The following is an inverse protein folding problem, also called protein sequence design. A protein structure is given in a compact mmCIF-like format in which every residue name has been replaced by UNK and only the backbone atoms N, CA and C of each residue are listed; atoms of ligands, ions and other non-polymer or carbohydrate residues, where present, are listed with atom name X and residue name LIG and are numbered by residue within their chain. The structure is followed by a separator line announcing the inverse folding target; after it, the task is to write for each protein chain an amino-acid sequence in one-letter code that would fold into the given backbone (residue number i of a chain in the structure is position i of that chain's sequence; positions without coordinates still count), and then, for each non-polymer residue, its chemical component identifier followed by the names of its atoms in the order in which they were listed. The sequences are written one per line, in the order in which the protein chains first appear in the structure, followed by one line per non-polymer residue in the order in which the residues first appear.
data_IF_706315968009
#
_entry.id   IF_706315968009
#
_cell.length_a   1.000
_cell.length_b   1.000
_cell.length_c   1.000
_cell.angle_alpha   90.00
_cell.angle_beta   90.00
_cell.angle_gamma   90.00
#
_symmetry.space_group_name_H-M   'P 1'
#
loop_
_entity.id
_entity.type
_entity.pdbx_description
1 polymer ?
#
# COMPACT_ATOMS: atom_id res chain seq x y z
N UNK A 1 41.97 28.24 1.24
CA UNK A 1 41.62 27.67 0.37
C UNK A 1 40.21 27.77 0.06
N UNK A 2 39.80 28.91 -1.22
CA UNK A 2 38.18 28.69 -0.33
C UNK A 2 37.63 27.21 -1.05
N UNK A 3 36.27 26.69 -0.53
CA UNK A 3 35.85 25.67 -1.27
C UNK A 3 35.60 25.08 -2.42
N UNK A 4 35.43 26.47 -3.13
CA UNK A 4 35.39 26.66 -4.75
C UNK A 4 36.77 26.39 -4.99
N UNK A 5 38.03 26.97 -4.75
CA UNK A 5 39.52 26.39 -4.92
C UNK A 5 39.83 25.34 -5.09
N UNK A 6 39.13 24.50 -3.68
CA UNK A 6 39.49 23.19 -3.72
C UNK A 6 38.79 22.24 -4.69
N UNK A 7 37.27 22.50 -5.50
CA UNK A 7 36.69 22.06 -6.02
C UNK A 7 37.12 22.01 -7.49
N UNK A 8 38.01 23.33 -7.75
CA UNK A 8 38.80 23.44 -8.98
C UNK A 8 39.94 22.55 -8.53
N UNK A 9 40.75 22.31 -8.31
CA UNK A 9 41.24 21.78 -7.39
C UNK A 9 41.12 19.91 -8.21
N UNK A 10 40.08 19.44 -7.63
CA UNK A 10 39.40 18.40 -8.00
C UNK A 10 39.12 17.72 -9.15
N UNK A 11 38.38 18.60 -9.86
CA UNK A 11 38.14 18.94 -11.57
C UNK A 11 39.23 19.11 -12.05
N UNK A 12 40.33 19.41 -11.99
CA UNK A 12 41.72 19.70 -12.50
C UNK A 12 41.99 18.21 -12.37
N UNK A 13 42.22 17.15 -11.51
CA UNK A 13 42.64 16.25 -11.21
C UNK A 13 42.29 15.07 -11.86
N UNK A 14 40.57 14.80 -11.80
CA UNK A 14 40.03 14.06 -12.48
C UNK A 14 40.18 14.65 -14.41
N UNK A 15 40.50 16.05 -14.50
CA UNK A 15 40.73 15.70 -15.88
C UNK A 15 41.84 14.79 -16.37
N UNK A 16 42.94 15.10 -15.50
CA UNK A 16 44.55 14.45 -15.88
C UNK A 16 44.17 12.92 -15.48
N UNK A 17 43.29 12.52 -14.06
CA UNK A 17 43.26 10.90 -14.33
C UNK A 17 42.47 10.21 -15.93
N UNK A 18 41.60 10.93 -16.17
CA UNK A 18 41.06 10.56 -17.42
C UNK A 18 42.25 10.85 -18.56
N UNK A 19 43.17 11.49 -18.84
CA UNK A 19 44.33 11.13 -19.69
C UNK A 19 45.43 10.61 -19.45
N UNK A 20 45.99 10.21 -18.29
CA UNK A 20 46.74 9.16 -17.88
C UNK A 20 46.53 7.82 -18.31
N UNK A 21 47.30 7.28 -18.81
CA UNK A 21 47.36 5.29 -19.26
C UNK A 21 47.73 4.72 -18.39
N UNK A 22 48.94 5.02 -17.36
CA UNK A 22 49.85 4.22 -16.61
C UNK A 22 49.41 4.29 -15.24
N UNK A 23 48.57 3.04 -15.06
CA UNK A 23 47.54 2.40 -14.23
C UNK A 23 48.56 2.84 -12.36
N UNK A 24 50.14 3.22 -12.12
CA UNK A 24 50.94 3.33 -11.06
C UNK A 24 50.37 5.19 -10.89
N UNK A 25 50.47 5.89 -12.21
CA UNK A 25 50.86 7.23 -11.59
C UNK A 25 48.92 7.29 -11.52
N UNK A 26 47.81 6.51 -12.09
CA UNK A 26 46.79 6.96 -11.99
C UNK A 26 46.45 6.96 -10.01
N UNK A 27 46.93 5.56 -9.53
CA UNK A 27 46.66 5.57 -8.10
C UNK A 27 47.25 6.97 -7.29
N UNK A 28 48.60 7.28 -8.07
CA UNK A 28 48.95 8.79 -7.07
C UNK A 28 47.76 9.56 -7.30
N UNK A 29 47.48 9.78 -8.62
CA UNK A 29 46.10 10.75 -8.67
C UNK A 29 44.96 10.79 -7.93
N UNK A 30 44.28 9.89 -7.97
CA UNK A 30 43.62 9.37 -7.01
C UNK A 30 43.46 9.64 -5.60
N UNK A 31 45.20 9.31 -4.74
CA UNK A 31 45.31 9.67 -3.60
C UNK A 31 45.35 10.64 -3.29
N UNK A 32 45.38 12.10 -4.33
CA UNK A 32 45.49 13.36 -4.63
C UNK A 32 44.04 13.92 -4.21
N UNK A 33 43.37 12.98 -4.84
CA UNK A 33 41.82 13.88 -4.76
C UNK A 33 41.06 13.41 -3.70
N UNK A 34 41.65 12.21 -3.11
CA UNK A 34 40.99 11.50 -1.90
C UNK A 34 41.47 12.30 -0.90
N UNK A 35 42.53 13.26 -0.70
CA UNK A 35 43.28 14.39 0.33
C UNK A 35 42.06 15.84 0.15
N UNK A 36 42.33 15.84 -1.27
CA UNK A 36 41.76 17.00 -1.53
C UNK A 36 40.05 17.20 -0.73
N UNK A 37 39.04 15.93 -1.56
CA UNK A 37 37.65 15.48 -1.19
C UNK A 37 38.16 15.57 0.71
N UNK A 38 38.88 14.88 1.46
CA UNK A 38 38.82 15.42 2.96
C UNK A 38 39.26 16.26 2.92
N UNK A 39 39.94 17.26 2.61
CA UNK A 39 39.49 19.17 3.19
C UNK A 39 38.32 19.53 2.96
N UNK A 40 37.63 19.52 1.74
CA UNK A 40 36.40 20.00 1.62
C UNK A 40 35.18 19.33 2.39
N UNK A 41 35.74 17.94 3.25
CA UNK A 41 34.92 17.87 4.45
C UNK A 41 34.90 18.27 5.05
N UNK A 42 35.92 18.41 5.54
CA UNK A 42 36.89 18.89 7.34
C UNK A 42 36.13 20.43 7.07
N UNK A 43 35.99 21.14 5.91
CA UNK A 43 35.31 22.51 5.87
C UNK A 43 34.15 22.89 6.02
N UNK A 44 33.02 21.77 5.73
CA UNK A 44 32.14 22.45 5.32
C UNK A 44 31.00 21.86 6.94
N UNK A 45 30.62 23.04 7.12
CA UNK A 45 29.67 23.18 8.35
C UNK A 45 28.55 23.33 8.02
N UNK A 46 27.29 22.65 8.77
CA UNK A 46 26.27 21.67 8.57
C UNK A 46 25.24 22.21 7.70
N UNK A 47 25.59 23.65 6.83
CA UNK A 47 24.74 23.73 6.47
C UNK A 47 24.46 23.10 4.16
N UNK A 48 25.50 22.97 4.03
CA UNK A 48 25.57 22.89 2.67
C UNK A 48 25.71 21.51 2.60
N UNK A 49 24.96 20.39 2.87
CA UNK A 49 25.05 19.18 2.64
C UNK A 49 24.26 18.37 1.35
N UNK A 50 23.42 18.91 0.63
CA UNK A 50 22.50 18.49 -0.24
C UNK A 50 22.85 19.14 -1.79
N UNK A 51 23.66 19.97 -2.23
CA UNK A 51 24.24 20.36 -3.43
C UNK A 51 25.62 19.35 -3.86
N UNK A 52 26.47 18.91 -3.04
CA UNK A 52 28.07 18.61 -3.41
C UNK A 52 27.71 17.13 -3.86
N UNK A 53 26.93 16.71 -3.53
CA UNK A 53 26.40 15.29 -4.19
C UNK A 53 25.86 15.25 -5.72
N UNK A 54 25.08 16.17 -6.12
CA UNK A 54 24.61 16.07 -7.43
C UNK A 54 25.58 16.69 -8.40
N UNK A 55 26.63 17.51 -8.24
CA UNK A 55 27.30 18.25 -9.38
C UNK A 55 28.40 17.15 -9.41
N UNK A 56 29.24 16.06 -8.98
CA UNK A 56 29.91 15.48 -9.54
C UNK A 56 29.76 14.13 -10.14
N UNK A 57 28.64 13.58 -9.51
CA UNK A 57 28.32 12.12 -10.29
C UNK A 57 27.54 12.27 -11.30
N UNK A 58 27.51 13.58 -12.04
CA UNK A 58 27.14 14.14 -13.36
C UNK A 58 28.50 14.19 -14.48
N UNK A 59 29.54 13.78 -13.77
CA UNK A 59 30.65 14.21 -14.81
C UNK A 59 31.55 12.85 -14.39
N UNK A 60 31.47 11.62 -13.77
CA UNK A 60 31.95 10.80 -14.09
C UNK A 60 31.98 9.73 -15.25
N UNK A 61 32.42 9.72 -15.74
CA UNK A 61 32.48 8.52 -17.16
C UNK A 61 31.84 7.23 -16.31
N UNK A 62 30.53 7.41 -17.17
CA UNK A 62 29.92 5.50 -16.58
C UNK A 62 30.98 4.60 -17.44
N UNK A 63 31.64 3.67 -16.85
CA UNK A 63 32.42 2.78 -17.00
C UNK A 63 31.19 2.38 -18.35
N UNK A 64 31.48 2.32 -19.52
CA UNK A 64 30.95 1.38 -20.50
C UNK A 64 30.66 0.02 -20.25
N UNK A 65 29.99 -0.71 -19.18
CA UNK A 65 30.04 -1.92 -19.24
C UNK A 65 29.64 -2.58 -20.61
N UNK A 66 30.69 -3.53 -20.96
CA UNK A 66 30.52 -4.17 -22.26
C UNK A 66 29.34 -4.89 -21.79
N UNK A 67 28.21 -5.15 -23.39
CA UNK A 67 27.37 -5.39 -23.06
C UNK A 67 26.89 -6.31 -22.06
N UNK A 68 25.77 -6.91 -21.45
CA UNK A 68 25.78 -7.76 -20.59
C UNK A 68 25.04 -8.86 -21.58
N UNK A 69 25.97 -9.72 -21.53
CA UNK A 69 24.91 -10.81 -22.63
C UNK A 69 23.83 -11.06 -22.18
N UNK A 70 23.39 -10.88 -23.60
CA UNK A 70 21.71 -11.32 -23.34
C UNK A 70 21.28 -12.99 -22.56
N UNK A 71 20.77 -12.36 -21.58
CA UNK A 71 20.41 -13.65 -20.48
C UNK A 71 20.22 -14.56 -21.42
N UNK A 72 20.66 -15.64 -21.48
CA UNK A 72 20.97 -17.22 -22.38
C UNK A 72 19.07 -16.82 -22.51
N UNK A 73 18.84 -17.08 -23.35
CA UNK A 73 16.81 -16.92 -23.87
C UNK A 73 17.21 -18.50 -23.38
N UNK A 74 15.88 -18.55 -22.41
CA UNK A 74 15.76 -19.73 -21.20
C UNK A 74 15.69 -20.78 -22.10
N UNK A 75 16.55 -21.59 -21.90
CA UNK A 75 16.68 -23.13 -22.78
C UNK A 75 15.53 -23.26 -22.11
N UNK A 76 14.74 -23.22 -22.83
CA UNK A 76 13.51 -24.12 -22.30
C UNK A 76 14.00 -25.48 -22.21
N UNK A 77 14.14 -25.73 -20.63
CA UNK A 77 14.29 -27.16 -20.17
C UNK A 77 12.62 -27.88 -20.93
N UNK A 78 12.69 -28.31 -21.70
CA UNK A 78 11.51 -29.41 -22.11
C UNK A 78 12.37 -30.63 -20.72
N UNK A 79 11.49 -30.50 -19.85
CA UNK A 79 11.89 -31.61 -19.18
C UNK A 79 10.10 -32.47 -19.93
N UNK A 80 10.89 -33.01 -20.39
CA UNK A 80 10.20 -34.08 -20.94
C UNK A 80 9.35 -35.19 -19.94
N UNK A 81 8.17 -34.75 -19.84
CA UNK A 81 7.57 -35.60 -18.58
C UNK A 81 8.01 -36.85 -18.64
N UNK A 82 8.55 -36.96 -17.37
CA UNK A 82 8.93 -38.38 -16.80
C UNK A 82 8.15 -38.93 -16.99
N UNK A 83 7.70 -39.68 -18.29
CA UNK A 83 6.90 -40.84 -18.67
C UNK A 83 6.95 -41.91 -17.52
N UNK A 84 6.14 -42.04 -17.01
CA UNK A 84 5.78 -42.93 -15.87
C UNK A 84 5.66 -43.90 -17.12
N UNK A 85 6.38 -45.11 -17.25
CA UNK A 85 6.47 -46.77 -17.87
C UNK A 85 5.31 -47.12 -17.58
N UNK A 86 3.73 -47.03 -17.64
CA UNK A 86 2.96 -47.60 -17.47
C UNK A 86 3.48 -49.14 -17.58
N UNK A 87 3.51 -50.13 -16.80
CA UNK A 87 3.63 -51.64 -17.38
C UNK A 87 2.25 -52.02 -17.73
N UNK A 88 2.31 -52.41 -19.15
CA UNK A 88 1.14 -53.03 -20.35
C UNK A 88 0.54 -53.96 -19.38
N UNK A 89 -0.83 -53.85 -18.90
CA UNK A 89 -1.75 -54.19 -18.31
C UNK A 89 -1.48 -56.07 -18.69
N UNK A 90 -0.47 -56.84 -19.74
CA UNK A 90 -0.57 -57.82 -19.64
C UNK A 90 0.64 -58.27 -19.05
N UNK A 91 1.77 -57.58 -19.03
CA UNK A 91 2.64 -57.49 -17.87
C UNK A 91 2.74 -57.89 -16.40
N UNK A 92 1.74 -56.47 -16.20
CA UNK A 92 1.32 -56.81 -14.64
C UNK A 92 0.72 -57.76 -14.10
N UNK A 93 -0.33 -58.19 -15.34
CA UNK A 93 -1.46 -59.53 -14.80
C UNK A 93 -0.06 -60.70 -14.30
N UNK A 94 0.96 -60.93 -15.75
CA UNK A 94 2.00 -62.17 -15.73
C UNK A 94 2.70 -61.73 -14.23
N UNK A 95 3.11 -60.63 -14.13
CA UNK A 95 3.92 -60.48 -12.79
C UNK A 95 2.93 -60.31 -11.55
N UNK A 96 1.50 -60.09 -11.43
CA UNK A 96 1.07 -60.84 -10.17
C UNK A 96 0.94 -62.14 -9.74
N UNK A 97 0.85 -63.04 -11.24
CA UNK A 97 0.41 -64.12 -11.16
C UNK A 97 1.91 -65.16 -10.79
N UNK A 98 3.21 -64.33 -10.99
CA UNK A 98 4.81 -65.17 -10.89
C UNK A 98 4.77 -64.67 -9.13
N UNK A 99 4.48 -63.71 -8.74
CA UNK A 99 4.72 -63.33 -7.96
C UNK A 99 3.57 -63.78 -6.39
N UNK A 100 2.55 -65.06 -7.06
CA UNK A 100 1.22 -64.99 -6.33
C UNK A 100 0.70 -63.94 -4.64
N UNK A 101 0.36 -62.83 -5.84
CA UNK A 101 0.22 -61.72 -4.97
C UNK A 101 -1.36 -61.38 -4.71
N UNK A 102 -2.44 -61.65 -3.60
CA UNK A 102 -4.13 -61.34 -4.39
C UNK A 102 -3.55 -59.78 -4.19
N UNK A 103 -4.62 -59.81 -5.16
CA UNK A 103 -5.20 -58.26 -5.28
C UNK A 103 -5.30 -57.15 -4.23
N UNK A 104 -6.45 -58.07 -3.42
CA UNK A 104 -7.13 -57.21 -2.16
C UNK A 104 -4.98 -57.30 -0.58
N UNK A 105 -4.41 -57.92 -1.12
CA UNK A 105 -3.23 -57.84 0.02
C UNK A 105 -2.24 -56.59 -0.54
N UNK A 106 -2.66 -55.96 -2.15
CA UNK A 106 -1.65 -55.06 -2.37
C UNK A 106 -2.67 -54.09 -1.96
N UNK A 107 -3.68 -53.92 -1.84
CA UNK A 107 -4.46 -52.55 -1.48
C UNK A 107 -4.62 -52.39 0.07
N UNK A 108 -4.28 -53.22 0.58
CA UNK A 108 -3.97 -53.27 2.04
C UNK A 108 -3.14 -52.72 2.76
N UNK A 109 -1.81 -53.17 1.98
CA UNK A 109 -0.17 -52.95 2.11
C UNK A 109 -0.29 -51.47 1.67
N UNK A 110 -0.57 -50.94 1.06
CA UNK A 110 -1.05 -49.64 0.04
C UNK A 110 -2.24 -48.98 -0.02
N UNK A 111 -2.42 -48.36 1.03
CA UNK A 111 -3.79 -47.83 1.40
C UNK A 111 -3.73 -46.54 0.07
N UNK A 112 -3.96 -46.49 -1.56
CA UNK A 112 -4.19 -45.08 -2.00
C UNK A 112 -4.46 -43.81 -1.41
N UNK A 113 -3.87 -43.43 -0.50
CA UNK A 113 -3.07 -42.33 -0.53
C UNK A 113 -4.59 -41.15 -1.40
N UNK A 114 -5.24 -40.59 -1.59
CA UNK A 114 -5.89 -39.99 -2.01
C UNK A 114 -6.02 -38.21 -1.87
N UNK A 115 -4.57 -38.24 -1.59
CA UNK A 115 -4.10 -36.85 -1.51
C UNK A 115 -4.05 -35.91 -2.76
N UNK A 116 -5.40 -35.34 -2.76
CA UNK A 116 -5.86 -34.43 -3.52
C UNK A 116 -5.34 -33.64 -3.27
N UNK A 117 -3.56 -33.31 -3.85
CA UNK A 117 -3.05 -32.10 -3.89
C UNK A 117 -4.02 -30.98 -4.18
N UNK A 118 -4.84 -30.12 -3.81
CA UNK A 118 -5.18 -29.04 -4.10
C UNK A 118 -4.14 -28.14 -3.68
N UNK A 119 -3.00 -28.14 -5.13
CA UNK A 119 -2.14 -27.26 -5.68
C UNK A 119 -3.59 -25.99 -5.91
N UNK A 120 -3.64 -25.44 -4.94
CA UNK A 120 -4.51 -23.92 -4.92
C UNK A 120 -3.44 -23.46 -5.46
N UNK A 121 -2.98 -22.82 -6.95
CA UNK A 121 -2.34 -22.13 -7.85
C UNK A 121 -2.90 -20.99 -6.89
N UNK A 122 -2.14 -20.34 -5.76
CA UNK A 122 -1.95 -19.22 -5.01
C UNK A 122 -1.52 -18.24 -6.15
N UNK A 123 -2.16 -17.87 -7.22
CA UNK A 123 -1.98 -17.01 -8.30
C UNK A 123 -3.56 -16.60 -8.90
N UNK A 124 -3.32 -15.38 -7.99
CA UNK A 124 -4.82 -14.47 -8.55
C UNK A 124 -4.82 -14.38 -9.60
N UNK A 125 -4.05 -14.68 -10.88
CA UNK A 125 -4.50 -14.49 -12.38
C UNK A 125 -5.85 -13.69 -12.16
N UNK A 126 -5.31 -11.80 -12.87
CA UNK A 126 -6.42 -11.19 -13.29
C UNK A 126 -7.42 -11.81 -14.04
N UNK A 127 -8.46 -12.06 -13.47
CA UNK A 127 -9.63 -12.66 -14.37
C UNK A 127 -10.73 -11.51 -14.77
N UNK A 128 -10.18 -11.23 -16.06
CA UNK A 128 -10.95 -9.76 -16.73
C UNK A 128 -12.74 -9.98 -15.99
N UNK A 129 -12.83 -8.85 -15.50
CA UNK A 129 -14.44 -8.71 -15.44
C UNK A 129 -15.24 -8.19 -16.74
N UNK A 130 -16.41 -8.97 -16.78
CA UNK A 130 -17.25 -9.07 -18.10
C UNK A 130 -17.24 -6.86 -18.39
N UNK A 131 -17.27 -6.25 -17.28
CA UNK A 131 -17.52 -4.94 -17.32
C UNK A 131 -16.26 -4.38 -17.86
N UNK A 132 -15.10 -4.96 -17.23
CA UNK A 132 -13.37 -4.46 -17.46
C UNK A 132 -13.35 -4.69 -19.03
N UNK A 133 -13.81 -5.58 -19.93
CA UNK A 133 -13.73 -5.86 -21.01
C UNK A 133 -14.86 -4.64 -22.21
N UNK A 134 -15.61 -4.65 -21.84
CA UNK A 134 -16.55 -3.82 -22.04
C UNK A 134 -16.06 -2.42 -22.11
N UNK A 135 -15.57 -1.89 -20.80
CA UNK A 135 -14.49 -0.71 -20.52
C UNK A 135 -13.87 -0.22 -21.69
N UNK A 136 -12.92 -1.19 -21.85
CA UNK A 136 -11.99 -1.39 -22.42
C UNK A 136 -11.96 -1.48 -23.74
N UNK A 137 -13.02 -1.70 -24.49
CA UNK A 137 -13.55 -1.79 -25.82
C UNK A 137 -14.22 -0.16 -26.09
N UNK A 138 -14.86 0.08 -25.13
CA UNK A 138 -15.33 1.55 -25.59
C UNK A 138 -14.28 2.72 -25.48
N UNK A 139 -13.52 2.85 -24.16
CA UNK A 139 -12.74 3.72 -23.53
C UNK A 139 -10.97 3.14 -24.01
N UNK A 140 -10.50 2.24 -24.28
CA UNK A 140 -9.20 2.02 -24.54
C UNK A 140 -8.62 2.68 -25.34
N UNK A 141 -8.66 3.35 -26.43
CA UNK A 141 -8.20 4.32 -27.68
C UNK A 141 -7.95 5.38 -26.87
N UNK A 142 -8.80 5.94 -26.43
CA UNK A 142 -8.81 7.07 -25.52
C UNK A 142 -8.03 7.13 -24.57
N UNK A 143 -7.62 6.28 -23.77
CA UNK A 143 -6.96 6.52 -22.31
C UNK A 143 -5.79 5.99 -22.88
N UNK A 144 -5.69 4.87 -23.90
CA UNK A 144 -4.00 4.55 -24.31
C UNK A 144 -3.53 6.06 -25.27
N UNK A 145 -4.29 7.26 -25.47
CA UNK A 145 -3.16 8.33 -25.86
C UNK A 145 -3.28 9.19 -24.67
N UNK A 146 -4.51 9.66 -23.83
CA UNK A 146 -3.42 9.77 -22.76
C UNK A 146 -2.52 9.88 -21.95
N UNK A 147 -2.06 7.98 -21.80
CA UNK A 147 -0.86 7.72 -21.27
C UNK A 147 0.47 7.90 -22.19
N UNK A 148 0.11 8.31 -23.23
CA UNK A 148 1.41 8.60 -24.69
C UNK A 148 1.80 9.54 -24.03
N UNK A 149 0.81 11.35 -23.96
CA UNK A 149 0.90 12.24 -23.62
C UNK A 149 1.49 12.60 -22.28
N UNK A 150 2.09 11.70 -21.42
CA UNK A 150 2.42 11.91 -19.89
C UNK A 150 2.03 12.51 -19.07
N UNK A 151 0.35 12.64 -19.10
CA UNK A 151 -0.17 13.27 -18.27
C UNK A 151 -0.15 12.95 -16.25
N UNK A 152 0.33 13.67 -15.76
CA UNK A 152 0.60 13.23 -14.57
C UNK A 152 -0.47 13.02 -13.21
N UNK A 153 -1.83 13.20 -14.01
CA UNK A 153 -3.49 12.91 -13.20
C UNK A 153 -3.13 11.31 -13.67
N UNK A 154 -3.31 10.55 -15.14
CA UNK A 154 -2.99 9.46 -14.83
C UNK A 154 -2.31 8.60 -14.64
N UNK A 155 -0.47 9.28 -14.42
CA UNK A 155 0.41 9.05 -13.90
C UNK A 155 -0.02 8.15 -12.27
N UNK A 156 -0.28 9.20 -11.71
CA UNK A 156 -0.37 9.48 -10.07
C UNK A 156 -1.88 8.08 -10.04
N UNK A 157 -2.57 8.20 -10.42
CA UNK A 157 -3.93 7.10 -10.52
C UNK A 157 -3.39 6.02 -10.61
N UNK A 158 -2.24 6.02 -11.77
CA UNK A 158 -1.44 4.48 -11.87
C UNK A 158 -1.36 3.83 -11.47
N UNK A 159 -0.07 4.81 -10.41
CA UNK A 159 0.43 4.36 -9.71
C UNK A 159 -0.07 3.97 -7.75
N UNK A 160 -1.24 4.61 -7.94
CA UNK A 160 -2.30 4.49 -6.82
C UNK A 160 -3.06 2.98 -6.89
N UNK A 161 -3.46 2.97 -7.65
CA UNK A 161 -3.72 1.22 -8.40
C UNK A 161 -2.81 0.51 -7.82
N UNK A 162 -1.75 0.69 -8.77
CA UNK A 162 -0.44 -0.22 -8.47
C UNK A 162 -0.43 -0.46 -6.58
N UNK A 163 -0.17 0.47 -6.23
CA UNK A 163 0.54 0.38 -4.66
C UNK A 163 -0.96 0.04 -3.87
N UNK A 164 -1.82 -0.17 -4.31
CA UNK A 164 -3.29 -0.49 -3.55
C UNK A 164 -3.63 -2.10 -3.26
N UNK A 165 -2.40 -2.56 -4.15
CA UNK A 165 -2.50 -3.85 -4.87
C UNK A 165 -4.08 -4.50 -5.25
N UNK A 166 -4.57 -3.76 -5.70
CA UNK A 166 -5.79 -4.68 -6.48
C UNK A 166 -5.40 -4.95 -7.22
N UNK A 167 -6.18 -6.17 -7.66
CA UNK A 167 -5.55 -7.49 -8.96
C UNK A 167 -6.67 -6.81 -9.92
N UNK A 168 -6.43 -5.59 -10.26
CA UNK A 168 -6.87 -5.25 -11.69
C UNK A 168 -5.71 -4.13 -12.23
N UNK A 169 -5.54 -4.40 -13.79
CA UNK A 169 -4.59 -3.47 -14.12
C UNK A 169 -4.94 -1.74 -14.42
N UNK A 170 -3.79 -0.96 -14.01
CA UNK A 170 -4.18 -0.03 -14.22
C UNK A 170 -4.65 0.80 -15.28
N UNK A 171 -4.79 1.08 -15.98
CA UNK A 171 -5.38 0.77 -17.44
C UNK A 171 -6.73 0.65 -17.66
N UNK A 172 -6.89 -0.86 -17.23
CA UNK A 172 -8.29 -0.93 -17.46
C UNK A 172 -9.11 -0.14 -16.17
N UNK A 173 -8.50 -0.04 -14.84
CA UNK A 173 -9.58 0.44 -14.23
C UNK A 173 -9.62 2.01 -14.35
N UNK A 174 -8.00 3.29 -15.37
CA UNK A 174 -8.77 3.98 -15.84
C UNK A 174 -10.35 3.96 -16.78
N UNK A 175 -9.77 3.22 -17.64
CA UNK A 175 -11.46 2.95 -18.82
C UNK A 175 -12.29 2.48 -18.13
N UNK A 176 -12.39 1.57 -16.93
CA UNK A 176 -13.65 1.24 -15.87
C UNK A 176 -14.12 3.06 -15.13
N UNK A 177 -13.36 3.76 -14.61
CA UNK A 177 -13.64 4.54 -14.31
C UNK A 177 -14.47 5.63 -15.27
N UNK A 178 -13.90 6.04 -16.37
CA UNK A 178 -14.57 7.29 -17.67
C UNK A 178 -15.75 6.26 -18.15
N UNK A 179 -16.06 4.96 -18.62
CA UNK A 179 -17.09 4.17 -18.26
C UNK A 179 -18.01 4.20 -17.09
N UNK A 180 -17.81 4.42 -16.27
CA UNK A 180 -18.78 4.06 -14.74
C UNK A 180 -19.27 5.21 -14.30
N UNK A 181 -18.47 6.80 -14.53
CA UNK A 181 -19.08 8.13 -15.04
C UNK A 181 -20.25 8.16 -15.93
N UNK A 182 -19.78 7.75 -17.61
CA UNK A 182 -20.60 7.82 -18.22
C UNK A 182 -22.07 7.02 -18.35
N UNK A 183 -22.07 5.78 -17.79
CA UNK A 183 -23.30 5.04 -17.48
C UNK A 183 -24.21 5.92 -16.41
N UNK A 184 -23.29 5.86 -15.19
CA UNK A 184 -23.64 6.88 -13.95
C UNK A 184 -24.48 8.42 -14.31
N UNK A 185 -23.97 9.05 -15.02
CA UNK A 185 -24.76 10.67 -15.50
C UNK A 185 -26.09 9.87 -16.69
N UNK A 186 -26.04 8.87 -17.66
CA UNK A 186 -26.82 8.40 -18.22
C UNK A 186 -27.92 7.97 -17.34
N UNK A 187 -27.99 6.93 -15.96
CA UNK A 187 -28.90 6.48 -15.46
C UNK A 187 -29.08 7.68 -14.67
N UNK A 188 -28.10 9.10 -14.23
CA UNK A 188 -28.89 9.78 -13.49
C UNK A 188 -30.00 10.79 -14.14
N UNK A 189 -29.59 10.79 -15.30
CA UNK A 189 -30.46 11.72 -16.23
C UNK A 189 -31.68 11.27 -16.84
N UNK A 190 -31.65 9.65 -16.40
CA UNK A 190 -33.37 9.18 -16.74
C UNK A 190 -33.86 9.50 -15.46
N UNK A 191 -33.30 9.00 -14.28
CA UNK A 191 -33.48 9.37 -13.29
C UNK A 191 -34.32 10.15 -12.75
N UNK A 192 -33.50 11.26 -13.47
CA UNK A 192 -33.62 13.18 -13.12
C UNK A 192 -35.46 13.59 -13.96
N UNK A 193 -35.31 12.45 -15.08
CA UNK A 193 -36.36 13.15 -16.05
C UNK A 193 -37.28 11.94 -15.03
N UNK A 194 -37.90 11.33 -14.94
CA UNK A 194 -38.44 10.49 -13.80
C UNK A 194 -39.58 11.36 -12.73
N UNK A 195 -38.17 11.60 -12.27
CA UNK A 195 -38.61 12.68 -10.87
C UNK A 195 -39.13 13.50 -11.01
N UNK A 196 -38.61 14.37 -12.04
CA UNK A 196 -39.16 15.47 -12.22
C UNK A 196 -40.10 15.46 -12.53
N UNK A 197 -40.89 15.01 -13.77
CA UNK A 197 -42.50 14.54 -14.28
C UNK A 197 -42.78 14.35 -12.97
N UNK A 198 -42.42 13.40 -11.81
CA UNK A 198 -43.86 12.79 -10.90
C UNK A 198 -43.67 14.21 -10.33
N UNK A 199 -42.31 15.39 -9.84
CA UNK A 199 -42.85 15.80 -8.74
C UNK A 199 -43.48 17.40 -9.80
N UNK A 200 -44.10 17.59 -11.09
CA UNK A 200 -44.92 18.05 -11.73
C UNK A 200 -43.93 19.44 -11.59
N UNK A 201 -42.89 19.67 -12.41
CA UNK A 201 -42.06 20.86 -12.25
C UNK A 201 -42.08 21.33 -13.41
N UNK A 202 -42.35 22.93 -13.69
CA UNK A 202 -42.23 23.59 -14.80
C UNK A 202 -41.33 22.80 -16.22
N UNK A 203 -41.73 22.85 -17.77
CA UNK A 203 -40.50 22.39 -18.33
C UNK A 203 -38.99 22.87 -18.35
N UNK A 204 -39.06 24.31 -17.67
CA UNK A 204 -37.63 24.71 -17.94
C UNK A 204 -36.63 24.48 -16.59
N UNK A 205 -37.74 24.16 -15.11
CA UNK A 205 -36.86 23.42 -14.37
C UNK A 205 -36.40 22.04 -14.46
N UNK A 206 -37.71 21.26 -15.49
CA UNK A 206 -36.90 19.54 -15.95
C UNK A 206 -35.58 19.60 -16.79
N UNK A 207 -35.71 20.60 -17.44
CA UNK A 207 -34.35 20.89 -18.27
C UNK A 207 -33.20 21.07 -18.06
N UNK A 208 -33.48 21.99 -16.78
CA UNK A 208 -32.66 22.18 -15.96
C UNK A 208 -32.50 20.90 -15.17
N UNK A 209 -33.09 20.34 -14.37
CA UNK A 209 -32.44 19.28 -13.65
C UNK A 209 -32.08 18.27 -14.11
N UNK A 210 -32.28 18.14 -15.42
CA UNK A 210 -31.72 16.96 -16.07
C UNK A 210 -29.99 17.46 -16.45
N UNK A 211 -29.99 18.61 -16.67
CA UNK A 211 -28.22 18.58 -16.75
C UNK A 211 -27.86 19.18 -15.66
N UNK A 212 -28.57 19.05 -14.33
CA UNK A 212 -27.27 19.18 -13.50
C UNK A 212 -27.14 18.02 -12.86
N UNK A 213 -28.20 17.08 -12.91
CA UNK A 213 -28.05 15.67 -11.98
C UNK A 213 -26.87 15.12 -13.36
N UNK A 214 -26.85 14.95 -14.78
CA UNK A 214 -25.99 14.41 -15.86
C UNK A 214 -24.47 14.75 -15.28
N UNK A 215 -24.21 15.99 -15.13
CA UNK A 215 -23.36 16.61 -15.03
C UNK A 215 -22.91 16.40 -13.56
N UNK A 216 -23.43 16.87 -12.61
CA UNK A 216 -23.35 16.66 -11.01
C UNK A 216 -23.26 15.24 -10.78
N UNK A 217 -23.80 14.12 -11.02
CA UNK A 217 -23.79 12.41 -10.89
C UNK A 217 -22.45 12.06 -11.92
N UNK A 218 -21.81 12.68 -13.21
CA UNK A 218 -20.97 12.32 -13.61
C UNK A 218 -19.72 12.81 -13.15
N UNK A 219 -20.04 13.62 -12.74
CA UNK A 219 -18.36 14.41 -11.73
C UNK A 219 -18.16 13.83 -10.45
N UNK A 220 -19.27 13.35 -9.67
CA UNK A 220 -19.40 12.69 -8.51
C UNK A 220 -18.82 11.18 -8.46
N UNK A 221 -19.19 10.28 -9.10
CA UNK A 221 -18.69 9.22 -9.46
C UNK A 221 -17.43 9.18 -9.99
N UNK A 222 -17.12 9.88 -11.01
CA UNK A 222 -15.53 10.56 -11.44
C UNK A 222 -14.39 10.61 -10.49
N UNK A 223 -15.08 11.63 -9.53
CA UNK A 223 -14.07 11.86 -8.08
C UNK A 223 -14.68 10.88 -6.71
N UNK A 224 -15.10 10.21 -7.06
CA UNK A 224 -14.99 8.98 -6.11
C UNK A 224 -14.50 7.62 -6.66
N UNK A 225 -14.20 7.20 -7.80
CA UNK A 225 -13.96 6.52 -8.56
C UNK A 225 -12.11 6.74 -8.77
N UNK A 226 -11.71 7.99 -8.66
CA UNK A 226 -10.76 8.60 -8.78
C UNK A 226 -10.03 8.80 -7.20
N UNK A 227 -10.80 8.73 -6.00
CA UNK A 227 -10.10 8.71 -4.93
C UNK A 227 -10.19 7.10 -4.22
N UNK A 228 -10.96 6.38 -4.56
CA UNK A 228 -11.49 5.17 -4.21
C UNK A 228 -9.87 4.70 -4.34
N UNK A 229 -9.13 4.37 -5.13
CA UNK A 229 -8.20 3.58 -5.31
C UNK A 229 -7.00 3.90 -4.11
N UNK A 230 -6.49 5.30 -3.65
CA UNK A 230 -6.07 6.41 -2.34
C UNK A 230 -6.40 5.84 -1.22
N UNK A 231 -7.62 5.86 -1.40
CA UNK A 231 -8.72 5.26 0.44
C UNK A 231 -8.12 3.30 0.38
N UNK A 232 -8.21 2.44 -0.70
CA UNK A 232 -7.76 1.41 -0.69
C UNK A 232 -6.33 1.03 -0.12
N UNK A 233 -5.47 1.97 -0.81
CA UNK A 233 -3.92 2.08 -0.70
C UNK A 233 -3.79 2.86 1.05
N UNK A 234 -4.79 3.77 1.29
CA UNK A 234 -4.59 4.07 2.40
C UNK A 234 -4.93 2.64 3.81
N UNK A 235 -6.27 2.64 3.70
CA UNK A 235 -6.81 1.49 4.48
C UNK A 235 -5.56 0.20 4.48
N UNK A 236 -5.40 -0.25 3.50
CA UNK A 236 -4.47 -1.42 3.68
C UNK A 236 -2.58 -0.63 4.29
N UNK A 237 -2.46 0.65 4.07
CA UNK A 237 -0.98 0.85 4.88
C UNK A 237 -1.44 1.14 6.26
N UNK A 238 -2.52 1.31 6.92
CA UNK A 238 -3.30 1.14 8.43
C UNK A 238 -3.06 -0.36 9.24
N UNK A 239 -3.40 -1.31 7.84
CA UNK A 239 -3.50 -2.42 8.37
C UNK A 239 -2.26 -3.05 8.45
N UNK A 240 -1.74 -2.54 7.73
CA UNK A 240 -0.03 -3.15 7.43
C UNK A 240 0.65 -2.25 8.76
N UNK A 241 0.39 -0.82 8.49
CA UNK A 241 1.22 -0.27 10.16
C UNK A 241 0.92 -0.80 11.88
N UNK A 242 -0.55 -1.37 11.58
CA UNK A 242 -0.94 -2.14 12.96
C UNK A 242 -0.28 -3.09 13.12
N UNK A 243 0.16 -4.34 12.33
CA UNK A 243 0.81 -5.44 12.15
C UNK A 243 1.97 -5.29 12.61
N UNK A 244 2.90 -4.27 11.97
CA UNK A 244 4.51 -4.26 11.38
C UNK A 244 5.09 -4.51 13.19
N UNK A 245 4.88 -3.67 13.90
CA UNK A 245 5.65 -3.77 15.40
C UNK A 245 5.47 -5.22 15.98
N UNK A 246 4.63 -6.12 15.98
CA UNK A 246 4.63 -7.56 16.32
C UNK A 246 5.76 -8.21 15.41
N UNK A 247 5.16 -8.00 13.82
CA UNK A 247 5.89 -8.89 13.44
C UNK A 247 7.29 -8.40 12.84
N UNK A 248 7.76 -7.46 13.84
CA UNK A 248 9.06 -7.07 13.56
C UNK A 248 9.60 -7.52 14.67
N UNK A 249 9.19 -7.88 16.15
CA UNK A 249 9.58 -8.58 17.30
C UNK A 249 9.48 -9.75 16.88
N UNK A 250 8.77 -10.25 15.84
CA UNK A 250 8.83 -12.10 15.39
C UNK A 250 10.06 -12.25 14.45
N UNK A 251 10.41 -11.01 13.68
CA UNK A 251 11.79 -11.43 12.99
C UNK A 251 12.52 -11.08 13.90
N UNK A 252 13.15 -10.33 14.84
CA UNK A 252 14.38 -10.10 15.54
C UNK A 252 13.91 -10.97 16.46
N UNK A 253 13.06 -12.10 17.35
CA UNK A 253 13.33 -13.49 17.77
C UNK A 253 13.93 -14.41 16.57
N UNK A 254 13.49 -14.26 15.66
CA UNK A 254 13.90 -15.48 14.34
C UNK A 254 15.48 -15.19 14.10
N UNK A 255 15.97 -13.58 13.63
CA UNK A 255 16.81 -13.26 13.94
C UNK A 255 17.72 -13.95 14.47
N UNK A 256 17.68 -13.96 15.68
CA UNK A 256 17.97 -13.92 17.30
C UNK A 256 18.45 -15.18 16.99
N UNK A 257 17.94 -16.20 16.59
CA UNK A 257 18.23 -17.82 16.89
C UNK A 257 19.54 -18.22 15.40
N UNK A 258 19.81 -17.29 14.82
CA UNK A 258 20.74 -17.65 13.46
C UNK A 258 20.23 -18.51 12.37
N UNK A 259 18.74 -18.19 12.74
CA UNK A 259 17.88 -18.71 11.53
C UNK A 259 18.60 -17.85 10.16
N UNK A 260 18.57 -18.25 9.07
CA UNK A 260 18.77 -17.34 7.70
C UNK A 260 17.57 -16.42 7.46
N UNK A 261 17.69 -15.33 6.66
CA UNK A 261 16.82 -14.63 6.73
C UNK A 261 15.94 -14.39 6.21
N UNK A 262 15.23 -15.10 4.77
CA UNK A 262 14.05 -15.44 4.55
C UNK A 262 13.24 -16.90 5.27
N UNK A 263 13.52 -17.31 6.98
CA UNK A 263 13.07 -17.76 7.46
C UNK A 263 11.96 -17.10 7.84
N UNK A 264 12.70 -15.60 8.89
CA UNK A 264 11.50 -15.01 9.11
C UNK A 264 10.39 -14.18 8.07
N UNK A 265 10.05 -14.53 7.21
CA UNK A 265 9.50 -14.12 6.33
C UNK A 265 8.23 -15.57 6.20
N UNK A 266 9.24 -16.90 5.64
CA UNK A 266 8.04 -17.78 5.71
C UNK A 266 7.99 -18.15 7.29
N UNK A 267 8.22 -18.12 8.50
CA UNK A 267 7.66 -17.98 9.62
C UNK A 267 6.33 -16.82 9.80
N UNK A 268 6.44 -15.87 9.22
CA UNK A 268 5.10 -14.42 9.40
C UNK A 268 4.31 -15.18 8.58
N UNK A 269 4.17 -15.62 7.52
CA UNK A 269 2.96 -16.31 6.51
C UNK A 269 2.79 -17.47 6.75
N UNK A 270 3.64 -18.12 7.47
CA UNK A 270 2.71 -19.57 8.33
C UNK A 270 2.38 -19.67 9.43
N UNK A 271 2.45 -18.12 10.67
CA UNK A 271 1.73 -18.01 11.89
C UNK A 271 0.24 -17.36 11.36
N UNK A 272 0.09 -16.90 10.08
CA UNK A 272 -1.21 -16.50 9.39
C UNK A 272 -1.51 -14.76 10.54
N UNK A 273 -1.08 -14.67 11.82
CA UNK A 273 -1.46 -13.55 12.50
C UNK A 273 -1.65 -12.39 11.80
N UNK A 274 -0.73 -11.85 11.14
CA UNK A 274 -0.37 -10.53 10.43
C UNK A 274 -1.12 -10.65 8.85
N UNK A 275 -2.33 -10.68 9.19
CA UNK A 275 -3.64 -10.37 7.59
C UNK A 275 -2.87 -8.73 6.89
N UNK A 276 -2.79 -8.25 7.71
CA UNK A 276 -2.12 -6.81 6.90
C UNK A 276 -0.94 -6.94 5.98
N UNK A 277 0.23 -7.37 6.31
CA UNK A 277 1.45 -8.10 6.13
C UNK A 277 1.10 -9.47 5.32
N UNK A 278 0.17 -9.99 5.31
CA UNK A 278 0.67 -11.28 4.52
C UNK A 278 0.54 -11.68 3.10
N UNK A 279 -0.05 -10.14 2.21
CA UNK A 279 0.11 -10.06 0.99
C UNK A 279 1.75 -9.27 0.23
N UNK A 280 1.91 -8.46 1.39
CA UNK A 280 3.40 -8.31 1.12
C UNK A 280 4.34 -9.03 1.27
N UNK A 281 4.75 -9.66 2.88
CA UNK A 281 5.25 -10.93 2.40
C UNK A 281 5.43 -12.36 1.50
N UNK A 282 4.35 -12.40 1.31
CA UNK A 282 4.05 -13.08 0.08
C UNK A 282 4.57 -13.01 -1.26
N UNK A 283 4.47 -11.76 -1.38
CA UNK A 283 5.62 -11.24 -2.80
C UNK A 283 7.24 -11.40 -2.73
N UNK A 284 7.33 -10.78 -1.20
CA UNK A 284 8.79 -11.01 -0.76
C UNK A 284 9.13 -12.77 -0.89
N UNK A 285 8.51 -14.26 -0.47
CA UNK A 285 8.63 -15.25 -0.58
C UNK A 285 8.90 -15.65 -2.02
N UNK A 286 7.67 -15.50 -2.09
CA UNK A 286 7.08 -15.47 -4.31
C UNK A 286 8.78 -15.38 -4.92
N UNK A 287 9.08 -13.93 -4.63
CA UNK A 287 10.21 -13.48 -6.03
C UNK A 287 11.27 -14.36 -5.56
N UNK A 288 11.59 -14.60 -4.20
CA UNK A 288 12.63 -15.48 -3.82
C UNK A 288 12.72 -16.47 -4.67
N UNK A 289 11.41 -17.79 -3.58
CA UNK A 289 11.11 -19.12 -4.22
C UNK A 289 11.06 -19.38 -5.86
N UNK A 290 10.14 -18.74 -6.53
CA UNK A 290 9.54 -18.82 -7.46
C UNK A 290 10.49 -18.17 -9.01
N UNK A 291 11.22 -16.89 -8.61
CA UNK A 291 11.53 -16.10 -9.40
C UNK A 291 12.83 -16.02 -9.29
N UNK A 292 13.65 -16.76 -8.26
CA UNK A 292 15.14 -16.76 -8.34
C UNK A 292 15.77 -15.74 -7.70
N UNK A 293 15.18 -14.09 -7.44
CA UNK A 293 15.72 -13.33 -6.85
C UNK A 293 16.62 -13.28 -5.51
N UNK A 294 17.89 -12.55 -5.53
CA UNK A 294 18.48 -12.41 -4.36
C UNK A 294 17.64 -11.69 -3.36
N UNK A 295 17.48 -12.08 -1.72
CA UNK A 295 16.39 -11.64 -0.94
C UNK A 295 16.68 -9.80 -0.84
N UNK A 296 17.58 -9.62 -1.06
CA UNK A 296 18.01 -7.90 -0.77
C UNK A 296 16.95 -7.12 -1.58
N UNK A 297 17.45 -7.61 -2.61
CA UNK A 297 16.68 -7.43 -4.41
C UNK A 297 15.10 -7.59 -4.15
N UNK A 298 14.73 -8.61 -3.56
CA UNK A 298 13.33 -8.51 -3.51
C UNK A 298 12.45 -8.24 -2.14
N UNK A 299 13.61 -7.53 -1.15
CA UNK A 299 13.07 -7.11 -0.36
C UNK A 299 13.12 -5.21 -0.85
N UNK A 300 13.68 -4.91 -1.76
CA UNK A 300 13.60 -3.44 -2.70
C UNK A 300 13.09 -3.32 -3.45
N UNK A 301 12.08 -4.73 -4.19
CA UNK A 301 11.53 -4.49 -5.25
C UNK A 301 10.09 -4.07 -4.22
N UNK A 302 9.91 -5.07 -3.41
CA UNK A 302 8.50 -4.84 -2.85
C UNK A 302 8.90 -3.44 -1.95
N UNK A 303 9.54 -3.31 -1.42
CA UNK A 303 9.48 -1.28 -0.68
C UNK A 303 9.39 -0.16 -1.57
N UNK A 304 9.92 -0.85 -3.05
CA UNK A 304 9.11 0.49 -3.68
C UNK A 304 7.64 0.17 -3.96
N UNK A 305 7.06 -0.66 -3.89
CA UNK A 305 5.61 -1.02 -4.40
C UNK A 305 4.53 -0.38 -2.78
N UNK A 306 5.31 -0.97 -1.93
CA UNK A 306 4.22 -1.15 -0.69
C UNK A 306 3.74 0.60 -0.17
N UNK A 307 2.42 0.43 0.30
CA UNK A 307 1.54 1.87 0.75
C UNK A 307 2.23 2.13 1.94
N UNK A 308 2.65 1.16 2.71
CA UNK A 308 3.25 1.75 4.14
C UNK A 308 4.82 1.94 3.95
N UNK A 309 4.69 3.37 4.45
CA UNK A 309 6.57 4.25 4.56
C UNK A 309 7.11 3.29 5.83
N UNK A 310 6.33 3.51 7.09
CA UNK A 310 7.14 2.09 7.85
C UNK A 310 7.30 0.79 7.41
N UNK A 311 7.28 0.09 6.68
CA UNK A 311 7.07 -1.43 5.87
C UNK A 311 8.48 -0.84 4.70
N UNK A 312 8.62 0.59 4.15
CA UNK A 312 9.30 0.52 3.04
C UNK A 312 10.97 0.80 3.86
N UNK A 313 10.62 1.66 5.00
CA UNK A 313 11.61 1.60 5.90
C UNK A 313 12.38 0.38 6.37
N UNK A 314 12.06 -0.46 6.77
CA UNK A 314 12.28 -1.81 7.34
C UNK A 314 12.94 -2.45 6.63
N UNK A 315 12.18 -2.82 5.53
CA UNK A 315 12.22 -3.42 4.36
C UNK A 315 13.73 -2.96 4.13
N UNK A 316 13.75 -1.70 4.03
CA UNK A 316 15.05 -1.21 3.06
C UNK A 316 16.43 -1.55 3.86
N UNK A 317 15.93 -1.28 5.37
CA UNK A 317 16.92 -1.05 5.93
C UNK A 317 17.34 -2.58 6.61
N UNK A 318 16.53 -3.52 6.14
CA UNK A 318 16.92 -4.92 6.48
C UNK A 318 17.67 -5.43 5.38
N UNK A 319 17.44 -5.01 3.93
CA UNK A 319 18.21 -5.43 2.80
C UNK A 319 19.64 -4.32 2.74
N UNK A 320 19.51 -3.37 3.09
CA UNK A 320 20.38 -2.63 3.59
C UNK A 320 21.69 -3.48 4.60
N UNK A 321 21.34 -3.65 5.72
CA UNK A 321 21.85 -4.47 6.55
C UNK A 321 22.49 -6.13 6.09
N UNK A 322 22.04 -6.48 5.37
CA UNK A 322 22.14 -8.02 4.65
C UNK A 322 23.36 -7.47 3.55
N UNK A 323 23.57 -6.78 2.59
CA UNK A 323 24.45 -6.30 1.63
C UNK A 323 25.58 -5.56 2.40
N UNK A 324 25.65 -4.65 3.15
CA UNK A 324 26.61 -4.27 4.64
C UNK A 324 27.08 -5.81 5.03
N UNK A 325 26.49 -6.78 5.10
CA UNK A 325 27.18 -7.83 6.51
C UNK A 325 26.88 -7.35 8.01
N UNK A 326 26.30 -6.47 8.19
CA UNK A 326 25.69 -5.71 9.25
C UNK A 326 25.29 -7.09 10.14
N UNK A 327 24.95 -6.83 11.50
CA UNK A 327 24.15 -7.86 12.47
C UNK A 327 22.63 -7.39 12.12
N UNK A 328 22.22 -8.42 11.81
CA UNK A 328 20.50 -8.24 11.35
C UNK A 328 19.44 -8.21 12.50
N UNK A 329 20.42 -9.06 13.48
CA UNK A 329 19.75 -9.33 15.00
C UNK A 329 19.64 -7.99 15.68
N UNK A 330 20.80 -7.36 15.89
CA UNK A 330 20.59 -6.36 16.48
C UNK A 330 19.63 -5.15 15.92
N UNK A 331 19.80 -5.01 14.34
CA UNK A 331 19.48 -3.97 13.68
C UNK A 331 17.53 -3.95 13.94
N UNK A 332 16.84 -5.56 13.90
CA UNK A 332 15.76 -6.07 13.94
C UNK A 332 15.24 -5.71 15.60
N UNK A 333 16.29 -5.57 16.32
CA UNK A 333 16.11 -5.28 17.88
C UNK A 333 15.79 -4.37 18.40
N UNK A 334 16.49 -3.50 17.49
CA UNK A 334 16.02 -1.84 17.69
C UNK A 334 15.12 -1.77 16.66
N UNK A 335 14.84 -2.09 15.82
CA UNK A 335 13.63 -1.22 15.54
C UNK A 335 12.03 -1.74 15.69
N UNK A 336 12.18 -3.25 16.28
CA UNK A 336 11.60 -3.84 17.24
C UNK A 336 10.83 -3.08 18.18
N UNK A 337 12.10 -2.92 18.97
CA UNK A 337 12.12 -1.39 20.04
C UNK A 337 11.47 0.01 20.45
N UNK A 338 11.97 0.32 18.79
CA UNK A 338 11.46 1.59 18.41
C UNK A 338 9.52 1.93 18.36
N UNK A 339 9.40 0.61 17.09
CA UNK A 339 8.11 0.46 16.31
C UNK A 339 6.86 0.36 17.57
N UNK A 340 7.60 -0.54 18.24
CA UNK A 340 7.03 -0.90 19.56
C UNK A 340 6.70 0.38 21.12
N UNK A 341 7.73 1.20 20.78
CA UNK A 341 7.63 2.35 21.53
C UNK A 341 6.44 2.90 21.07
N UNK A 342 6.31 3.06 19.76
CA UNK A 342 5.77 4.33 18.54
C UNK A 342 4.22 3.74 18.88
N UNK A 343 4.14 2.54 18.73
CA UNK A 343 2.99 2.01 18.56
C UNK A 343 2.08 1.62 20.22
N UNK A 344 3.06 1.55 21.36
CA UNK A 344 2.34 2.03 22.95
C UNK A 344 2.10 3.59 23.12
N UNK A 345 2.50 4.95 22.34
CA UNK A 345 2.24 6.32 22.39
C UNK A 345 1.17 6.33 21.45
N UNK A 346 0.79 5.79 20.51
CA UNK A 346 -0.31 6.41 19.39
C UNK A 346 -1.26 5.90 20.12
N UNK A 347 -1.22 4.53 20.87
CA UNK A 347 -2.15 4.02 21.77
C UNK A 347 -2.53 4.83 23.08
N UNK A 348 -1.29 5.32 23.33
CA UNK A 348 -1.46 6.46 24.82
C UNK A 348 -2.43 7.28 24.41
N UNK A 349 -2.33 8.28 23.11
CA UNK A 349 -2.60 8.98 22.75
C UNK A 349 -4.47 9.19 22.17
N UNK A 350 -3.91 7.79 21.84
CA UNK A 350 -5.88 7.20 21.64
C UNK A 350 -6.71 6.99 22.49
N UNK A 351 -6.36 6.91 23.79
CA UNK A 351 -6.84 6.49 24.86
C UNK A 351 -6.98 7.97 25.96
N UNK A 352 -5.77 8.96 25.02
CA UNK A 352 -6.20 9.96 26.34
C UNK A 352 -7.34 11.20 25.35
N UNK A 353 -7.28 10.78 24.17
CA UNK A 353 -8.13 11.53 23.17
C UNK A 353 -10.08 10.71 23.63
N UNK A 354 -9.78 9.90 23.95
CA UNK A 354 -11.17 9.34 23.96
C UNK A 354 -11.31 9.66 25.25
N UNK A 355 -10.42 9.71 26.70
CA UNK A 355 -11.16 10.34 27.47
C UNK A 355 -11.34 11.78 27.49
N UNK A 356 -10.65 12.93 26.68
CA UNK A 356 -11.03 14.09 26.44
C UNK A 356 -12.49 13.92 25.87
N UNK A 357 -13.13 13.39 24.88
CA UNK A 357 -14.16 13.00 24.20
C UNK A 357 -15.10 12.67 25.11
N UNK A 358 -14.83 11.48 26.09
CA UNK A 358 -15.88 11.30 27.19
C UNK A 358 -16.01 12.53 28.25
N UNK A 359 -15.26 13.91 28.38
CA UNK A 359 -15.04 15.11 29.44
C UNK A 359 -16.00 15.45 28.20
N UNK A 360 -16.07 16.18 26.76
CA UNK A 360 -17.11 16.64 26.46
C UNK A 360 -18.13 16.68 26.31
N UNK A 361 -18.65 15.34 26.04
CA UNK A 361 -19.92 14.18 26.28
C UNK A 361 -20.56 14.37 27.30
N UNK A 362 -19.79 14.60 28.74
CA UNK A 362 -20.27 14.47 30.10
C UNK A 362 -20.56 16.30 30.39
N UNK A 363 -20.07 16.50 30.16
CA UNK A 363 -20.35 18.66 29.82
C UNK A 363 -21.33 18.84 29.18
N UNK A 364 -21.32 19.16 27.58
CA UNK A 364 -21.96 19.21 27.06
C UNK A 364 -22.48 18.45 25.87
N UNK A 365 -23.06 17.27 26.27
CA UNK A 365 -24.12 16.40 26.47
C UNK A 365 -25.17 16.15 27.29
N UNK A 366 -24.69 15.97 28.51
CA UNK A 366 -25.24 15.55 29.80
C UNK A 366 -25.49 16.96 30.51
N UNK A 367 -24.33 17.65 30.97
CA UNK A 367 -24.37 18.67 32.40
C UNK A 367 -25.08 20.07 31.67
N UNK A 368 -24.60 20.23 30.60
CA UNK A 368 -25.15 21.25 30.00
C UNK A 368 -26.81 21.34 29.48
N UNK A 369 -27.30 20.48 28.73
CA UNK A 369 -28.60 20.17 28.65
C UNK A 369 -29.83 20.15 30.01
N UNK A 370 -29.10 19.73 31.10
CA UNK A 370 -29.84 19.35 32.41
C UNK A 370 -29.92 20.95 32.94
N UNK A 371 -28.86 21.27 33.04
CA UNK A 371 -28.89 22.50 33.83
C UNK A 371 -29.37 23.49 33.27
N UNK A 372 -29.82 23.86 31.68
CA UNK A 372 -30.67 24.16 30.86
C UNK A 372 -31.82 24.10 31.46
N UNK A 373 -32.56 22.77 31.34
CA UNK A 373 -33.86 22.16 31.61
C UNK A 373 -33.92 22.89 32.98
N UNK A 374 -33.07 22.72 33.86
CA UNK A 374 -33.41 22.85 35.48
C UNK A 374 -33.90 24.98 35.94
N UNK A 375 -33.04 25.37 34.92
CA UNK A 375 -33.18 26.89 35.11
C UNK A 375 -34.42 27.42 34.29
N UNK A 376 -34.93 26.84 33.16
CA UNK A 376 -36.11 26.54 32.70
C UNK A 376 -37.57 26.08 33.13
N UNK A 377 -37.11 25.18 34.37
CA UNK A 377 -38.05 24.94 35.68
C UNK A 377 -38.45 25.80 36.23
N UNK A 378 -37.11 26.05 37.09
CA UNK A 378 -37.23 27.17 37.56
C UNK A 378 -38.10 28.60 37.58
N UNK A 379 -37.88 29.39 36.06
CA UNK A 379 -38.33 30.52 35.86
C UNK A 379 -39.93 30.33 35.45
N UNK A 380 -40.00 28.58 34.78
CA UNK A 380 -41.45 28.48 34.64
C UNK A 380 -42.60 28.33 36.20
N UNK A 381 -41.60 27.99 37.25
CA UNK A 381 -42.29 28.37 38.25
C UNK A 381 -42.56 29.43 38.98
N UNK A 382 -41.97 30.88 38.84
CA UNK A 382 -42.00 31.42 38.99
C UNK A 382 -43.11 32.64 38.13
N UNK A 383 -43.75 31.93 36.75
CA UNK A 383 -44.49 32.08 35.84
C UNK A 383 -44.01 33.26 34.96
N UNK A 384 -42.80 32.90 34.90
CA UNK A 384 -41.88 33.93 33.64
C UNK A 384 -42.68 33.42 31.85
N UNK A 385 -42.69 34.57 31.29
CA UNK A 385 -42.50 34.23 30.28
C UNK A 385 -41.13 34.91 29.65
N UNK A 386 -40.96 33.97 28.51
CA UNK A 386 -39.35 34.19 27.78
C UNK A 386 -39.73 35.11 26.78
N UNK A 387 -39.18 36.07 25.87
CA UNK A 387 -39.33 36.62 24.61
C UNK A 387 -40.95 36.17 24.55
N UNK A 388 -41.85 36.06 25.21
CA UNK A 388 -43.59 36.31 24.52
C UNK A 388 -44.46 35.02 24.77
N UNK A 389 -42.95 33.78 24.72
CA UNK A 389 -43.40 32.57 24.72
C UNK A 389 -43.62 31.92 26.31
N UNK A 390 -44.97 31.25 26.50
CA UNK A 390 -44.47 30.34 27.68
C UNK A 390 -43.35 29.60 27.98
N UNK A 391 -42.91 29.33 28.96
CA UNK A 391 -41.51 28.78 29.39
C UNK A 391 -41.79 26.91 29.11
N UNK A 392 -42.67 26.83 29.36
CA UNK A 392 -43.24 25.02 29.34
C UNK A 392 -42.88 24.70 27.66
N UNK A 393 -43.34 25.98 26.60
CA UNK A 393 -43.39 25.50 25.11
C UNK A 393 -41.69 25.78 24.81
N UNK A 394 -41.03 26.60 25.75
CA UNK A 394 -39.88 26.80 25.15
C UNK A 394 -39.27 25.86 25.71
N UNK A 395 -39.43 25.11 26.64
CA UNK A 395 -38.48 23.87 27.40
C UNK A 395 -38.78 22.33 26.72
N UNK A 396 -39.95 22.14 26.42
CA UNK A 396 -40.34 21.66 25.40
C UNK A 396 -39.45 21.01 23.97
N UNK A 397 -40.15 22.60 23.45
CA UNK A 397 -39.49 22.95 21.93
C UNK A 397 -37.58 22.80 22.05
N UNK A 398 -37.24 23.44 23.02
CA UNK A 398 -35.34 23.18 23.27
C UNK A 398 -35.37 21.98 23.53
N UNK A 399 -35.72 21.17 24.64
CA UNK A 399 -35.61 19.75 24.60
C UNK A 399 -35.63 18.59 23.43
N UNK A 400 -36.70 18.69 22.67
CA UNK A 400 -37.40 17.83 21.19
C UNK A 400 -35.95 18.19 20.69
N UNK A 401 -35.87 19.49 20.47
CA UNK A 401 -35.25 19.61 18.80
C UNK A 401 -33.92 20.49 19.56
N UNK A 402 -33.44 20.82 19.86
CA UNK A 402 -31.99 20.88 20.31
C UNK A 402 -31.22 19.84 20.57
N UNK A 403 -31.63 19.01 21.89
CA UNK A 403 -30.80 17.60 22.03
C UNK A 403 -30.76 16.53 20.83
N UNK A 404 -31.64 16.38 20.33
CA UNK A 404 -31.30 15.18 18.99
C UNK A 404 -30.28 15.78 18.14
N UNK A 405 -30.20 17.43 17.84
CA UNK A 405 -29.09 18.20 17.15
C UNK A 405 -28.20 17.90 17.96
N UNK A 406 -27.93 18.69 18.88
CA UNK A 406 -26.41 18.33 19.58
C UNK A 406 -26.15 17.00 19.65
N UNK A 407 -26.79 16.05 20.15
CA UNK A 407 -26.17 14.73 19.60
C UNK A 407 -26.09 14.24 18.84
N UNK A 408 -26.93 14.51 17.07
CA UNK A 408 -26.25 14.03 16.22
C UNK A 408 -25.46 14.86 15.58
N UNK A 409 -24.89 15.96 16.57
CA UNK A 409 -23.65 16.89 15.72
C UNK A 409 -22.55 16.08 16.78
N UNK A 410 -22.61 15.94 17.46
CA UNK A 410 -21.69 15.21 18.45
C UNK A 410 -21.22 13.69 17.56
N UNK A 411 -22.65 12.74 17.24
CA UNK A 411 -22.31 11.90 16.47
C UNK A 411 -21.27 11.95 15.26
N UNK A 412 -21.86 12.79 14.21
CA UNK A 412 -20.93 13.35 13.25
C UNK A 412 -18.73 13.36 13.76
N UNK A 413 -19.22 14.66 14.83
CA UNK A 413 -17.98 15.27 15.39
C UNK A 413 -17.24 13.68 15.32
N UNK A 414 -17.43 12.46 16.07
CA UNK A 414 -16.94 11.40 16.32
C UNK A 414 -16.57 10.53 15.28
N UNK A 415 -17.35 10.45 14.84
CA UNK A 415 -17.10 9.59 13.01
C UNK A 415 -16.27 10.41 12.30
N UNK A 416 -15.89 11.62 12.35
CA UNK A 416 -14.91 12.10 11.72
C UNK A 416 -13.42 11.88 12.68
N UNK A 417 -13.45 12.24 13.73
CA UNK A 417 -12.23 11.87 14.74
C UNK A 417 -11.78 10.42 15.16
N UNK A 418 -12.67 9.86 14.76
CA UNK A 418 -12.00 8.30 14.84
C UNK A 418 -11.23 8.21 13.86
N UNK A 419 -10.15 7.77 13.78
CA UNK A 419 -9.41 7.43 12.98
C UNK A 419 -9.89 6.14 12.56
N UNK A 420 -10.05 5.87 11.26
CA UNK A 420 -10.95 4.51 10.94
C UNK A 420 -9.95 3.88 10.53
N UNK A 421 -10.08 2.67 11.54
CA UNK A 421 -9.68 1.00 11.49
C UNK A 421 -9.25 0.66 9.91
#
# INVERSE_FOLDING_TARGET
MSISDNAQEIVSLVSQLEKELVPKKKHEIIEKIEKANQRIHSEASSESRPLLYTGVMDKLPVKERAPEPSPPEPETIQTKPIQKKRTSPKTKKKLMEELKINQEDLEKAYPKRKTKVSQKSDFTVYVTSPFGKISNQFFGKYVSSLFDKKNSFIRNLADSVRISGMPILSRTYICMMYFASLVGAMIALLLAMVVSYLAGLNTSAMIISMFISLIGVGILVFLGMYAYPASEAAAKSRAIDNDLPFATIHMAAVAGSGAQPIAMFRLLLKSGEYKGLESEIKKIVNLVNLFGYDLSTALKNVSLRTPSRRLKELLTGIASTIESGGSLKSYLKSVANESMATYRLERKKYVESLATYSDIYTGVLIAAPLLFIVALTIINMVGGQIGGLEVSTIAWGGTLIVLPIVNILFYLFLNITQPGE
#
